data_IF_215888994447
#
_entry.id   IF_215888994447
#
_cell.length_a   1.000
_cell.length_b   1.000
_cell.length_c   1.000
_cell.angle_alpha   90.00
_cell.angle_beta   90.00
_cell.angle_gamma   90.00
#
_symmetry.space_group_name_H-M   'P 1'
#
loop_
_entity.id
_entity.type
_entity.pdbx_description
1 polymer ?
#
# COMPACT_ATOMS: atom_id res chain seq x y z
N UNK A 1 -2.53 -5.92 16.66
CA UNK A 1 -4.02 -5.13 16.76
C UNK A 1 -5.17 -6.23 16.18
N UNK A 2 -6.12 -6.17 17.00
CA UNK A 2 -7.12 -7.38 16.00
C UNK A 2 -7.39 -6.39 15.10
N UNK A 3 -8.02 -6.67 13.77
CA UNK A 3 -8.94 -5.86 12.81
C UNK A 3 -10.07 -6.58 13.53
N UNK A 4 -10.89 -5.56 13.57
CA UNK A 4 -12.45 -6.30 13.77
C UNK A 4 -13.02 -6.48 12.74
N UNK A 5 -12.85 -7.66 12.40
CA UNK A 5 -14.08 -8.08 10.61
C UNK A 5 -15.69 -8.07 11.22
N UNK A 6 -16.18 -7.13 10.71
CA UNK A 6 -17.80 -6.73 10.57
C UNK A 6 -18.10 -7.10 9.19
N UNK A 7 -19.08 -7.90 9.50
CA UNK A 7 -20.46 -8.12 8.07
C UNK A 7 -19.21 -9.38 7.47
N UNK A 8 -18.27 -10.64 7.85
CA UNK A 8 -18.40 -11.68 7.08
C UNK A 8 -18.98 -12.69 6.05
N UNK A 9 -19.16 -11.55 4.57
CA UNK A 9 -19.45 -12.81 3.86
C UNK A 9 -17.83 -13.35 3.39
N UNK A 10 -18.30 -14.47 3.49
CA UNK A 10 -16.98 -15.69 3.22
C UNK A 10 -16.22 -16.35 4.17
N UNK A 11 -15.37 -17.08 3.92
CA UNK A 11 -14.61 -17.41 4.97
C UNK A 11 -13.32 -16.61 5.22
N UNK A 12 -12.64 -16.28 6.16
CA UNK A 12 -11.82 -14.87 6.57
C UNK A 12 -10.84 -16.10 7.26
N UNK A 13 -9.50 -15.71 7.54
CA UNK A 13 -8.41 -16.42 7.83
C UNK A 13 -7.98 -14.75 8.11
N UNK A 14 -7.26 -15.24 9.57
CA UNK A 14 -6.01 -14.23 10.12
C UNK A 14 -4.40 -14.91 10.33
N UNK A 15 -3.85 -14.53 9.36
CA UNK A 15 -2.19 -14.62 9.58
C UNK A 15 -1.59 -13.93 10.01
N UNK A 16 -0.50 -13.86 10.80
CA UNK A 16 0.66 -12.91 11.19
C UNK A 16 1.33 -12.40 10.00
N UNK A 17 1.60 -11.31 9.60
CA UNK A 17 2.52 -10.83 8.28
C UNK A 17 3.58 -9.59 8.54
N UNK A 18 4.58 -9.62 8.68
CA UNK A 18 5.67 -8.39 9.41
C UNK A 18 6.66 -8.27 8.30
N UNK A 19 6.42 -7.10 7.76
CA UNK A 19 6.92 -6.57 6.84
C UNK A 19 8.53 -6.76 6.92
N UNK A 20 9.34 -6.55 8.09
CA UNK A 20 10.63 -6.75 8.44
C UNK A 20 11.20 -8.30 8.64
N UNK A 21 10.53 -9.11 8.30
CA UNK A 21 10.98 -10.57 8.36
C UNK A 21 10.41 -10.99 7.10
N UNK A 22 11.55 -11.81 6.40
CA UNK A 22 11.30 -12.08 4.82
C UNK A 22 10.76 -13.44 4.95
N UNK A 23 10.72 -14.33 5.62
CA UNK A 23 9.94 -15.72 6.03
C UNK A 23 8.64 -15.70 5.89
N UNK A 24 7.88 -14.09 6.23
CA UNK A 24 6.09 -14.12 7.04
C UNK A 24 5.23 -14.23 5.31
N UNK A 25 5.78 -13.30 4.31
CA UNK A 25 5.89 -13.21 3.15
C UNK A 25 4.90 -14.64 2.54
N UNK A 26 5.98 -15.30 2.47
CA UNK A 26 5.87 -16.57 1.94
C UNK A 26 4.74 -17.93 2.77
N UNK A 27 4.87 -17.53 4.38
CA UNK A 27 4.75 -18.15 4.82
C UNK A 27 2.40 -18.25 4.78
N UNK A 28 2.83 -16.89 4.51
CA UNK A 28 1.07 -16.01 4.59
C UNK A 28 0.32 -16.56 3.09
N UNK A 29 1.79 -16.26 2.02
CA UNK A 29 0.72 -16.90 0.52
C UNK A 29 0.33 -18.75 0.88
N UNK A 30 1.60 -19.20 1.47
CA UNK A 30 1.54 -20.68 1.15
C UNK A 30 -0.21 -21.33 1.70
N UNK A 31 0.07 -20.25 3.47
CA UNK A 31 -1.27 -21.04 3.99
C UNK A 31 -2.73 -20.75 3.39
N UNK A 32 -2.47 -19.07 2.31
CA UNK A 32 -3.60 -18.61 1.74
C UNK A 32 -4.03 -19.64 0.75
N UNK A 33 -3.19 -20.01 -0.34
CA UNK A 33 -3.27 -21.11 -1.29
C UNK A 33 -3.77 -22.07 -0.56
N UNK A 34 -3.41 -22.51 0.48
CA UNK A 34 -3.68 -24.00 0.95
C UNK A 34 -5.04 -24.11 1.34
N UNK A 35 -5.47 -22.96 1.88
CA UNK A 35 -7.02 -22.89 2.50
C UNK A 35 -7.63 -22.61 1.10
N UNK A 36 -7.59 -21.10 -0.21
CA UNK A 36 -8.42 -21.08 -1.16
C UNK A 36 -8.01 -21.94 -2.29
N UNK A 37 -6.68 -22.02 -2.32
CA UNK A 37 -6.28 -22.68 -4.14
C UNK A 37 -6.10 -21.94 -5.13
N UNK A 38 -6.27 -20.77 -4.42
CA UNK A 38 -5.98 -19.18 -5.57
C UNK A 38 -5.90 -18.18 -4.72
N UNK A 39 -5.33 -17.24 -5.38
CA UNK A 39 -4.86 -15.39 -4.76
C UNK A 39 -5.27 -14.68 -6.12
N UNK A 40 -6.72 -13.97 -6.02
CA UNK A 40 -7.00 -12.96 -7.19
C UNK A 40 -6.21 -12.01 -6.69
N UNK A 41 -5.94 -11.61 -5.72
CA UNK A 41 -5.96 -10.02 -5.31
C UNK A 41 -4.72 -9.40 -3.76
N UNK A 42 -3.93 -8.56 -4.27
CA UNK A 42 -2.88 -8.49 -2.81
C UNK A 42 -3.37 -6.62 -2.58
N UNK A 43 -3.21 -6.66 -1.30
CA UNK A 43 -3.43 -5.12 -0.89
C UNK A 43 -2.32 -5.05 0.13
N UNK A 44 -1.16 -4.24 -0.20
CA UNK A 44 -0.36 -3.64 0.24
C UNK A 44 -0.66 -2.36 0.83
N UNK A 45 -0.77 -2.00 2.11
CA UNK A 45 -1.47 -1.65 3.04
C UNK A 45 -0.49 -0.91 4.19
N UNK A 46 0.21 -1.85 4.67
CA UNK A 46 1.32 -1.70 6.08
C UNK A 46 2.65 -0.45 5.91
N UNK A 47 2.68 0.28 6.38
CA UNK A 47 3.13 1.64 6.17
C UNK A 47 3.82 1.98 7.61
N UNK A 48 5.07 2.85 7.44
CA UNK A 48 5.55 3.70 8.69
C UNK A 48 5.36 4.87 8.67
N UNK A 49 5.87 6.44 9.17
CA UNK A 49 6.61 7.24 9.24
C UNK A 49 7.03 7.93 10.56
N UNK A 50 8.25 7.98 10.44
CA UNK A 50 9.39 8.01 11.45
C UNK A 50 10.01 8.88 11.34
N UNK A 51 9.85 10.38 10.27
CA UNK A 51 10.42 11.24 10.30
C UNK A 51 11.51 11.25 9.12
N UNK A 52 12.54 11.53 9.51
CA UNK A 52 14.31 11.87 8.31
C UNK A 52 14.42 13.05 7.77
N UNK A 53 14.66 13.49 8.18
CA UNK A 53 15.11 15.01 8.14
C UNK A 53 16.97 15.31 7.13
N UNK A 54 17.60 16.13 6.56
CA UNK A 54 18.68 16.84 6.69
C UNK A 54 19.82 16.98 7.81
N UNK A 55 18.77 17.39 8.64
CA UNK A 55 19.68 17.78 9.89
C UNK A 55 20.21 16.89 10.76
N UNK A 56 19.40 15.88 11.34
CA UNK A 56 19.84 14.73 11.78
C UNK A 56 20.25 14.02 11.89
N UNK A 57 20.56 12.71 12.16
CA UNK A 57 21.19 11.65 12.17
C UNK A 57 19.84 10.71 12.32
N UNK A 58 19.23 10.07 11.63
CA UNK A 58 18.70 9.45 11.14
C UNK A 58 18.35 8.24 10.09
N UNK A 59 19.63 7.90 9.98
CA UNK A 59 19.55 6.65 9.21
C UNK A 59 18.62 5.28 9.40
N UNK A 60 18.57 4.84 10.68
CA UNK A 60 17.92 3.90 11.37
C UNK A 60 16.33 4.02 10.81
N UNK A 61 15.92 5.49 11.32
CA UNK A 61 14.78 5.94 10.89
C UNK A 61 14.24 5.79 8.96
N UNK A 62 15.57 5.84 8.41
CA UNK A 62 15.46 5.49 6.63
C UNK A 62 15.45 4.32 6.44
N UNK A 63 16.30 3.59 7.32
CA UNK A 63 16.50 2.16 6.70
C UNK A 63 14.85 1.29 7.37
N UNK A 64 14.30 1.75 8.17
CA UNK A 64 13.01 1.46 8.83
C UNK A 64 11.91 1.86 7.94
N UNK A 65 11.80 3.05 7.67
CA UNK A 65 10.92 3.23 6.47
C UNK A 65 11.04 2.47 5.19
N UNK A 66 12.28 1.81 4.73
CA UNK A 66 12.80 1.49 3.97
C UNK A 66 12.38 0.09 3.64
N UNK A 67 12.39 -0.34 4.50
CA UNK A 67 12.39 -2.10 5.12
C UNK A 67 10.62 -2.02 4.70
N UNK A 68 10.14 -1.65 5.64
CA UNK A 68 8.81 -1.75 6.11
C UNK A 68 7.57 -0.90 4.55
N UNK A 69 8.12 0.22 4.15
CA UNK A 69 7.58 0.71 3.18
C UNK A 69 7.73 0.22 1.71
N UNK A 70 8.72 0.03 1.03
CA UNK A 70 8.97 -0.64 0.23
C UNK A 70 10.00 -2.41 -0.06
N UNK A 71 10.60 -2.75 1.18
CA UNK A 71 11.32 -4.27 0.95
C UNK A 71 9.81 -4.77 1.57
N UNK A 72 9.42 -5.02 2.37
CA UNK A 72 8.51 -5.08 2.76
C UNK A 72 7.27 -6.08 1.43
N UNK A 73 6.75 -4.55 1.34
CA UNK A 73 6.20 -4.99 -0.46
C UNK A 73 6.85 -5.86 -1.48
N UNK A 74 7.86 -5.33 -1.53
CA UNK A 74 8.89 -6.38 -2.58
C UNK A 74 8.79 -7.80 -2.59
N UNK A 75 9.09 -8.39 -1.05
CA UNK A 75 9.17 -9.59 -1.19
C UNK A 75 7.47 -10.16 -0.83
N UNK A 76 6.74 -9.95 -0.69
CA UNK A 76 5.21 -10.02 -0.97
C UNK A 76 5.11 -10.02 -1.98
N UNK A 77 4.80 -9.42 -2.64
CA UNK A 77 4.90 -9.27 -4.31
C UNK A 77 5.38 -10.61 -4.91
N UNK A 78 7.09 -10.85 -4.67
CA UNK A 78 7.95 -12.08 -5.39
C UNK A 78 6.73 -13.11 -4.71
N UNK A 79 6.11 -13.10 -3.74
CA UNK A 79 5.68 -14.38 -3.30
C UNK A 79 4.49 -14.50 -4.00
N UNK A 80 3.89 -13.77 -4.01
CA UNK A 80 2.44 -13.39 -4.42
C UNK A 80 2.15 -13.63 -6.28
N UNK A 81 3.12 -13.05 -6.81
CA UNK A 81 3.08 -12.59 -8.21
C UNK A 81 2.87 -14.05 -9.36
N UNK A 82 3.19 -14.99 -8.94
CA UNK A 82 2.98 -16.25 -10.19
C UNK A 82 1.86 -16.87 -9.95
N UNK A 83 1.30 -16.99 -8.05
CA UNK A 83 -0.10 -17.10 -8.34
C UNK A 83 -0.98 -16.28 -8.89
N UNK A 84 -0.67 -14.92 -9.05
CA UNK A 84 -1.65 -13.40 -9.96
C UNK A 84 -1.44 -13.79 -10.62
N UNK A 85 -0.20 -14.25 -11.46
CA UNK A 85 -0.23 -14.88 -13.11
C UNK A 85 -1.40 -15.65 -13.84
N UNK A 86 -0.88 -16.76 -12.77
CA UNK A 86 -1.79 -18.02 -13.13
C UNK A 86 -3.16 -17.82 -13.19
N UNK A 87 -3.81 -16.60 -12.20
CA UNK A 87 -5.06 -16.32 -12.25
C UNK A 87 -5.72 -15.99 -13.93
N UNK A 88 -4.67 -15.14 -14.70
CA UNK A 88 -4.95 -14.21 -15.62
C UNK A 88 -6.01 -13.16 -15.24
N UNK A 89 -6.23 -12.96 -13.88
CA UNK A 89 -6.81 -11.68 -13.20
C UNK A 89 -6.26 -11.10 -12.24
N UNK A 90 -4.93 -11.35 -11.65
CA UNK A 90 -4.51 -10.34 -10.41
C UNK A 90 -4.71 -9.32 -10.12
N UNK A 91 -4.91 -8.94 -9.32
CA UNK A 91 -5.22 -7.42 -8.84
C UNK A 91 -4.14 -7.02 -7.51
N UNK A 92 -3.20 -5.82 -7.79
CA UNK A 92 -2.62 -5.81 -6.83
C UNK A 92 -2.47 -4.12 -6.59
N UNK A 93 -3.17 -3.72 -5.44
CA UNK A 93 -3.16 -2.51 -4.76
C UNK A 93 -2.06 -1.57 -3.95
N UNK A 94 -1.56 -1.35 -4.47
CA UNK A 94 -0.90 -0.67 -3.03
C UNK A 94 -0.49 0.65 -2.82
N UNK A 95 -0.65 0.63 -1.07
CA UNK A 95 -1.51 2.05 -0.34
C UNK A 95 -0.02 2.80 -0.17
N UNK A 96 -0.01 4.23 -1.01
CA UNK A 96 1.31 4.50 -1.23
C UNK A 96 1.04 6.03 -0.30
N UNK A 97 0.75 6.79 -1.03
CA UNK A 97 0.65 8.77 -0.38
C UNK A 97 1.08 9.67 -1.52
N UNK A 98 0.33 10.93 -1.32
CA UNK A 98 0.91 11.40 -1.71
C UNK A 98 2.26 11.73 -1.58
N UNK A 99 2.64 12.02 -0.60
CA UNK A 99 4.28 12.02 -0.10
C UNK A 99 5.15 11.22 -1.05
N UNK A 100 4.66 9.98 -1.95
CA UNK A 100 5.18 9.20 -3.01
C UNK A 100 4.91 10.19 -4.44
N UNK A 101 4.51 11.19 -4.39
CA UNK A 101 4.38 12.36 -5.61
C UNK A 101 5.32 13.29 -5.37
N UNK A 102 4.87 13.80 -4.48
CA UNK A 102 6.15 15.01 -3.88
C UNK A 102 6.26 14.86 -1.96
N UNK A 103 7.35 15.24 -1.91
CA UNK A 103 7.75 15.84 -0.26
C UNK A 103 7.00 17.56 -0.22
N UNK A 104 6.44 17.30 1.09
CA UNK A 104 5.62 18.55 1.36
C UNK A 104 6.26 19.33 2.60
N UNK A 105 7.36 18.81 3.05
CA UNK A 105 8.41 19.64 4.52
C UNK A 105 9.48 18.21 3.82
N UNK A 106 10.96 19.31 4.45
CA UNK A 106 12.17 18.58 4.45
C UNK A 106 12.03 17.40 5.73
N UNK A 107 11.34 17.55 6.60
CA UNK A 107 11.16 16.74 7.80
C UNK A 107 10.92 15.51 7.40
N UNK A 108 9.87 15.14 5.79
CA UNK A 108 9.17 14.07 5.56
C UNK A 108 10.65 13.12 4.42
N UNK A 109 11.92 13.48 3.87
CA UNK A 109 12.46 13.32 3.32
C UNK A 109 12.62 11.55 3.22
N UNK A 110 12.32 11.21 4.13
CA UNK A 110 12.76 9.92 4.65
C UNK A 110 11.26 9.34 4.19
N UNK A 111 10.34 9.80 4.71
CA UNK A 111 9.06 8.86 3.98
C UNK A 111 8.59 8.99 3.04
N UNK A 112 8.91 10.21 2.32
CA UNK A 112 8.35 10.43 0.82
C UNK A 112 9.23 9.55 -0.10
N UNK A 113 10.71 9.83 0.26
CA UNK A 113 11.90 8.61 -0.25
C UNK A 113 11.13 7.55 -0.63
N UNK A 114 10.87 6.78 1.04
CA UNK A 114 10.23 5.47 0.68
C UNK A 114 8.76 5.19 0.55
N UNK A 115 8.26 6.45 0.08
CA UNK A 115 6.58 5.99 -0.68
C UNK A 115 6.97 5.97 -2.27
N UNK A 116 7.88 7.24 -2.70
CA UNK A 116 8.51 7.45 -4.14
C UNK A 116 9.17 6.06 -4.81
N UNK A 117 9.99 4.94 -4.16
CA UNK A 117 10.31 3.97 -3.98
C UNK A 117 9.01 2.72 -4.31
N UNK A 118 8.10 2.92 -3.53
CA UNK A 118 7.03 2.35 -3.29
C UNK A 118 5.72 2.20 -4.65
N UNK A 119 5.90 3.85 -5.01
CA UNK A 119 5.05 4.34 -6.62
C UNK A 119 6.49 3.60 -7.43
N UNK A 120 7.64 3.49 -7.71
CA UNK A 120 8.17 2.57 -8.55
C UNK A 120 8.10 1.12 -8.55
N UNK A 121 7.86 0.54 -7.13
CA UNK A 121 7.68 -0.91 -7.26
C UNK A 121 6.05 -1.34 -7.82
N UNK A 122 5.07 -0.18 -8.18
CA UNK A 122 3.45 -0.92 -8.44
C UNK A 122 4.11 -0.56 -9.79
N UNK A 123 4.67 0.68 -10.16
CA UNK A 123 5.21 0.64 -11.83
C UNK A 123 5.60 -0.80 -12.40
N UNK A 124 6.75 -1.24 -11.85
CA UNK A 124 7.63 -2.15 -12.09
C UNK A 124 6.05 -3.64 -12.34
N UNK A 125 5.69 -3.90 -11.12
CA UNK A 125 4.70 -4.69 -11.04
C UNK A 125 3.67 -4.86 -12.34
N UNK A 126 2.97 -3.63 -12.81
CA UNK A 126 2.14 -3.03 -14.26
C UNK A 126 3.13 -3.99 -15.16
N UNK A 127 4.32 -3.54 -15.59
CA UNK A 127 5.18 -3.76 -16.67
C UNK A 127 5.40 -5.14 -16.42
N UNK A 128 5.62 -5.92 -15.03
CA UNK A 128 5.83 -7.55 -15.59
C UNK A 128 5.19 -8.17 -15.79
N UNK A 129 3.17 -7.95 -14.99
CA UNK A 129 2.77 -8.63 -15.03
C UNK A 129 1.15 -8.43 -16.07
N UNK A 130 1.41 -7.49 -16.94
CA UNK A 130 0.40 -6.50 -18.01
C UNK A 130 0.22 -8.03 -19.01
N UNK A 131 0.95 -8.73 -19.45
CA UNK A 131 0.57 -9.49 -20.16
C UNK A 131 -0.12 -11.02 -19.83
N UNK A 132 0.28 -11.53 -18.66
CA UNK A 132 -0.52 -12.24 -17.41
C UNK A 132 -1.76 -11.81 -17.05
N UNK A 133 -2.03 -11.03 -17.22
CA UNK A 133 -3.22 -10.38 -16.78
C UNK A 133 -3.63 -9.77 -15.29
N UNK A 134 -1.78 -9.16 -15.20
CA UNK A 134 -1.67 -8.87 -13.67
C UNK A 134 -2.34 -7.60 -13.83
N UNK A 135 -3.03 -6.31 -13.13
CA UNK A 135 -3.20 -4.90 -12.97
C UNK A 135 -3.05 -4.65 -11.19
N UNK A 136 -1.91 -3.58 -11.42
CA UNK A 136 -1.74 -2.65 -10.12
C UNK A 136 -1.84 -1.61 -10.37
N UNK A 137 -2.60 -0.98 -9.21
CA UNK A 137 -2.95 0.35 -8.85
C UNK A 137 -1.72 0.85 -7.59
N UNK A 138 -1.61 2.00 -7.62
CA UNK A 138 -0.81 2.66 -6.71
C UNK A 138 -2.36 3.61 -5.41
N UNK A 139 -2.71 3.45 -4.71
CA UNK A 139 -4.06 4.44 -4.14
C UNK A 139 -2.71 5.33 -3.18
N UNK A 140 -3.29 6.59 -3.58
CA UNK A 140 -2.12 8.23 -2.87
C UNK A 140 -2.85 8.81 -2.21
N UNK A 141 -3.33 8.33 -0.86
CA UNK A 141 -4.00 9.18 0.29
C UNK A 141 -3.35 10.52 0.77
N UNK A 142 -3.71 11.63 0.88
CA UNK A 142 -3.50 12.66 1.50
C UNK A 142 -3.77 12.44 3.43
N UNK A 143 -4.48 13.04 4.17
CA UNK A 143 -4.45 12.83 5.14
C UNK A 143 -5.62 12.59 5.50
N UNK A 144 -5.62 11.23 6.40
CA UNK A 144 -6.30 9.79 6.72
C UNK A 144 -6.35 10.00 8.20
N UNK A 145 -7.60 10.26 8.71
CA UNK A 145 -7.79 9.43 10.16
C UNK A 145 -7.29 8.32 10.79
N UNK A 146 -6.29 8.04 11.06
CA UNK A 146 -5.52 7.02 11.50
C UNK A 146 -4.65 7.20 12.65
N UNK A 147 -3.82 5.94 13.05
CA UNK A 147 -3.38 6.14 14.52
C UNK A 147 -1.64 6.97 14.09
N UNK A 148 -1.50 6.82 12.52
CA UNK A 148 0.02 7.37 12.20
C UNK A 148 -0.35 8.61 12.11
N UNK A 149 -1.59 9.32 12.19
CA UNK A 149 -2.26 10.91 11.54
C UNK A 149 -3.09 11.25 13.57
N UNK A 150 -2.75 10.74 14.29
CA UNK A 150 -3.90 11.13 15.74
C UNK A 150 -3.59 12.14 15.94
N UNK A 151 -2.37 12.69 16.16
CA UNK A 151 -1.45 13.65 17.02
C UNK A 151 -1.33 14.92 15.87
N UNK A 152 -1.96 14.48 14.49
CA UNK A 152 -1.80 15.73 13.46
C UNK A 152 -2.67 16.32 13.69
N UNK A 153 -2.29 17.94 14.13
CA UNK A 153 -3.41 19.02 14.02
C UNK A 153 -3.83 19.54 12.35
N UNK A 154 -5.31 19.55 12.44
CA UNK A 154 -5.18 20.20 10.92
C UNK A 154 -5.84 21.38 10.90
N UNK A 155 -5.70 22.45 10.74
CA UNK A 155 -5.99 23.91 10.52
C UNK A 155 -7.41 24.04 10.59
N UNK A 156 -7.98 25.04 10.74
CA UNK A 156 -9.28 25.17 10.67
C UNK A 156 -9.99 24.91 9.37
N UNK A 157 -11.14 24.56 9.14
CA UNK A 157 -11.61 24.49 7.69
C UNK A 157 -11.25 23.34 7.05
N UNK A 158 -9.97 22.44 7.25
CA UNK A 158 -9.43 21.01 6.75
C UNK A 158 -10.24 19.63 7.64
N UNK A 159 -10.23 19.12 7.01
CA UNK A 159 -10.29 17.68 8.07
C UNK A 159 -9.15 16.78 7.53
N UNK A 160 -9.05 14.89 8.35
CA UNK A 160 -8.72 13.82 7.84
C UNK A 160 -10.27 13.38 7.09
N UNK A 161 -9.26 12.43 6.14
CA UNK A 161 -10.46 12.25 5.19
C UNK A 161 -10.60 11.05 6.36
N UNK A 162 -12.47 9.85 6.25
CA UNK A 162 -12.52 8.97 6.93
C UNK A 162 -11.41 7.52 6.47
N UNK A 163 -11.63 6.70 6.94
CA UNK A 163 -10.26 5.35 6.47
C UNK A 163 -11.30 4.43 5.85
N UNK A 164 -12.61 4.67 5.56
CA UNK A 164 -13.65 4.00 4.55
C UNK A 164 -13.29 4.52 2.89
N UNK A 165 -13.02 5.71 3.40
CA UNK A 165 -13.05 6.01 1.86
C UNK A 165 -11.60 5.90 1.06
N UNK A 166 -11.00 5.46 1.57
CA UNK A 166 -9.75 4.22 1.34
C UNK A 166 -10.18 3.58 0.86
N UNK A 167 -10.83 2.50 1.81
CA UNK A 167 -11.16 0.95 1.56
C UNK A 167 -11.92 1.15 0.23
N UNK A 168 -13.00 2.14 0.07
CA UNK A 168 -14.07 1.83 -1.04
C UNK A 168 -13.16 2.50 -2.35
N UNK A 169 -12.06 3.04 -2.32
CA UNK A 169 -10.84 3.27 -3.40
C UNK A 169 -10.38 2.30 -4.02
N UNK A 170 -9.93 1.49 -2.79
CA UNK A 170 -8.87 0.22 -3.07
C UNK A 170 -10.15 -0.82 -3.59
N UNK A 171 -11.58 -1.10 -3.08
CA UNK A 171 -12.85 -2.08 -3.46
C UNK A 171 -12.79 -1.40 -4.99
N UNK A 172 -12.99 -0.23 -5.59
CA UNK A 172 -13.29 0.01 -6.82
C UNK A 172 -11.89 -0.49 -7.68
N UNK A 173 -10.54 0.16 -7.54
CA UNK A 173 -9.59 -0.42 -8.35
C UNK A 173 -9.18 -2.12 -8.34
N UNK A 174 -9.84 -2.74 -7.42
CA UNK A 174 -9.83 -4.87 -7.20
C UNK A 174 -10.89 -4.64 -8.53
N UNK A 175 -12.01 -4.01 -8.40
CA UNK A 175 -13.37 -4.54 -9.12
C UNK A 175 -13.08 -4.38 -10.90
N UNK A 176 -11.92 -3.28 -11.31
CA UNK A 176 -12.12 -3.39 -12.43
C UNK A 176 -11.43 -4.63 -13.54
N UNK A 177 -12.13 -4.42 -14.82
CA UNK A 177 -11.84 -5.56 -15.50
C UNK A 177 -10.51 -5.83 -16.06
N UNK A 178 -9.86 -6.55 -16.90
CA UNK A 178 -8.84 -6.73 -17.50
C UNK A 178 -8.47 -5.90 -18.47
N UNK A 179 -9.45 -5.33 -19.06
CA UNK A 179 -9.37 -4.12 -20.18
C UNK A 179 -9.09 -2.27 -19.97
N UNK A 180 -9.33 -2.42 -18.64
CA UNK A 180 -9.38 -1.17 -17.77
C UNK A 180 -8.07 -1.46 -16.62
N UNK A 181 -6.96 -0.47 -16.79
CA UNK A 181 -5.99 -0.38 -15.78
C UNK A 181 -5.82 0.97 -15.39
N UNK A 182 -6.24 1.46 -13.98
CA UNK A 182 -5.74 2.82 -13.05
C UNK A 182 -4.46 2.50 -12.87
N UNK A 183 -3.42 3.56 -13.48
CA UNK A 183 -2.05 3.06 -12.77
C UNK A 183 -2.04 4.05 -11.14
N UNK A 184 -2.60 5.24 -10.86
CA UNK A 184 -2.67 5.92 -9.78
C UNK A 184 -4.11 6.03 -9.64
N UNK A 185 -4.27 6.18 -8.44
CA UNK A 185 -5.90 7.03 -7.81
C UNK A 185 -5.14 8.31 -6.58
N UNK A 186 -5.21 9.04 -6.74
CA UNK A 186 -4.75 10.29 -5.84
C UNK A 186 -6.23 10.77 -5.07
N UNK A 187 -6.24 10.73 -3.43
CA UNK A 187 -7.53 11.01 -2.78
C UNK A 187 -6.85 12.12 -1.78
N UNK A 188 -7.41 12.85 -1.74
CA UNK A 188 -7.21 14.14 -0.95
C UNK A 188 -8.16 15.06 -0.29
N UNK A 189 -8.20 15.23 1.07
CA UNK A 189 -9.10 16.19 2.01
C UNK A 189 -8.89 17.63 1.51
N UNK A 190 -8.56 18.05 0.37
CA UNK A 190 -8.01 19.71 0.67
C UNK A 190 -7.77 19.58 -1.10
N UNK A 191 -7.88 20.77 -1.62
CA UNK A 191 -7.04 21.49 -2.55
C UNK A 191 -5.83 21.42 -2.60
N UNK A 192 -4.92 20.87 -3.63
CA UNK A 192 -3.53 21.05 -3.26
C UNK A 192 -3.26 21.95 -5.15
N UNK A 193 -1.72 22.46 -4.91
CA UNK A 193 -1.71 23.40 -6.52
C UNK A 193 -1.30 22.45 -7.27
N UNK A 194 -0.58 21.65 -6.68
CA UNK A 194 -0.06 20.53 -7.51
C UNK A 194 -0.69 19.07 -8.27
N UNK A 195 -1.84 19.31 -8.06
CA UNK A 195 -2.82 17.90 -8.68
C UNK A 195 -3.87 18.26 -8.84
#
# INVERSE_FOLDING_TARGET
DEIPIQNEIGKVIKCKWDAKKKTTSKNWVNETLSIFNKLDGVVMNAGVELGGDLDGDTEEEFDEMFEVNFKGPLRLVRETLPALRKSGYGRIVNVVSLAGKRPRKSKMLGYSASKFAAMSLTNAIRLSGWDDGVRATSVCPGMVKTRMTEEVVVPDGHFKMEPEVIAQTIAYALSLPNSAAVAEILVNSRLEDMF
#
